data_IF_576195131445
#
_entry.id   IF_576195131445
#
_cell.length_a   1.000
_cell.length_b   1.000
_cell.length_c   1.000
_cell.angle_alpha   90.00
_cell.angle_beta   90.00
_cell.angle_gamma   90.00
#
_symmetry.space_group_name_H-M   'P 1'
#
loop_
_entity.id
_entity.type
_entity.pdbx_description
1 polymer ?
#
# COMPACT_ATOMS: atom_id res chain seq x y z
N UNK A 1 9.62 15.08 8.19
CA UNK A 1 8.45 13.62 8.13
C UNK A 1 7.60 14.42 7.14
N UNK A 2 7.47 13.91 5.74
CA UNK A 2 7.05 15.35 4.74
C UNK A 2 5.06 15.11 4.67
N UNK A 3 4.51 15.69 5.51
CA UNK A 3 2.99 15.59 5.27
C UNK A 3 2.87 16.08 3.85
N UNK A 4 2.35 15.32 3.06
CA UNK A 4 2.20 15.84 1.75
C UNK A 4 0.76 16.23 1.43
N UNK A 5 0.52 17.37 1.50
CA UNK A 5 -0.30 18.33 1.19
C UNK A 5 -1.06 18.40 0.10
N UNK A 6 -0.25 17.65 -1.29
CA UNK A 6 -0.63 17.73 -2.40
C UNK A 6 -0.33 16.54 -3.84
N UNK A 7 -1.06 16.44 -4.00
CA UNK A 7 -1.31 15.94 -5.84
C UNK A 7 -0.72 15.07 -6.53
N UNK A 8 0.16 13.99 -6.13
CA UNK A 8 0.95 12.99 -6.76
C UNK A 8 -0.38 11.79 -6.66
N UNK A 9 -1.46 12.00 -7.56
CA UNK A 9 -2.22 11.22 -7.89
C UNK A 9 -1.72 9.49 -8.07
N UNK A 10 -0.62 9.97 -9.40
CA UNK A 10 -0.16 8.19 -9.41
C UNK A 10 1.29 8.26 -9.17
N UNK A 11 1.98 7.35 -8.88
CA UNK A 11 3.43 6.69 -8.67
C UNK A 11 3.41 5.76 -9.36
N UNK A 12 4.68 5.86 -10.32
CA UNK A 12 5.57 4.56 -10.03
C UNK A 12 6.96 4.28 -9.45
N UNK A 13 6.58 3.37 -9.04
CA UNK A 13 7.31 2.33 -8.33
C UNK A 13 8.71 1.37 -8.88
N UNK A 14 9.79 1.49 -8.75
CA UNK A 14 10.72 0.03 -9.40
C UNK A 14 10.91 -1.18 -8.54
N UNK A 15 10.89 -2.36 -9.35
CA UNK A 15 10.70 -3.47 -8.15
C UNK A 15 11.75 -3.44 -7.01
N UNK A 16 11.74 -3.65 -5.49
CA UNK A 16 12.27 -3.62 -4.64
C UNK A 16 12.08 -2.28 -4.68
N UNK A 17 11.56 -0.89 -4.19
CA UNK A 17 11.49 -0.10 -3.93
C UNK A 17 10.63 -0.04 -2.88
N UNK A 18 10.26 1.06 -2.05
CA UNK A 18 9.44 1.23 -0.76
C UNK A 18 9.03 3.28 -0.89
N UNK A 19 7.67 3.28 -0.78
CA UNK A 19 7.50 4.31 -0.21
C UNK A 19 6.58 4.39 0.43
N UNK A 20 6.75 5.63 1.76
CA UNK A 20 5.70 5.70 2.45
C UNK A 20 5.25 7.00 2.83
N UNK A 21 4.19 7.37 3.37
CA UNK A 21 3.27 8.84 3.08
C UNK A 21 1.92 8.74 3.92
N UNK A 22 1.68 9.72 4.37
CA UNK A 22 0.25 10.30 5.30
C UNK A 22 -0.53 11.11 4.31
N UNK A 23 -1.83 10.41 4.31
CA UNK A 23 -3.00 11.08 3.65
C UNK A 23 -3.85 12.44 4.24
N UNK A 24 -3.78 13.19 3.70
CA UNK A 24 -4.82 14.46 4.42
C UNK A 24 -6.30 14.12 4.65
N UNK A 25 -6.93 13.19 3.70
CA UNK A 25 -7.74 12.44 3.34
C UNK A 25 -8.09 11.29 2.82
N UNK A 26 -9.22 10.24 3.13
CA UNK A 26 -8.71 8.39 2.97
C UNK A 26 -9.01 8.79 1.04
N UNK A 27 -8.49 7.87 0.67
CA UNK A 27 -8.54 7.36 -0.88
C UNK A 27 -8.57 6.32 -1.04
N UNK A 28 -9.13 6.17 -2.52
CA UNK A 28 -8.57 4.57 -3.22
C UNK A 28 -7.98 4.15 -3.39
N UNK A 29 -7.00 3.73 -3.06
CA UNK A 29 -5.96 3.72 -3.62
C UNK A 29 -6.03 2.34 -4.70
N UNK A 30 -5.34 2.29 -6.15
CA UNK A 30 -5.46 1.16 -6.97
C UNK A 30 -4.14 0.92 -7.77
N UNK A 31 -4.05 -0.02 -7.60
CA UNK A 31 -2.40 -0.78 -8.68
C UNK A 31 -3.16 -0.54 -9.92
N UNK A 32 -2.53 -0.14 -10.87
CA UNK A 32 -2.65 0.13 -12.68
C UNK A 32 -2.04 -1.02 -13.13
N UNK A 33 -0.97 -1.16 -12.59
CA UNK A 33 0.42 -2.36 -13.43
C UNK A 33 1.47 -2.52 -11.38
N UNK A 34 1.83 -4.29 -12.41
CA UNK A 34 2.93 -4.58 -11.19
C UNK A 34 1.82 -5.31 -9.82
N UNK A 35 2.62 -5.37 -8.82
CA UNK A 35 2.37 -5.77 -7.93
C UNK A 35 3.37 -5.07 -6.37
N UNK A 36 1.95 -5.18 -5.84
CA UNK A 36 2.67 -4.03 -4.46
C UNK A 36 2.42 -4.85 -2.96
N UNK A 37 2.97 -4.89 -1.81
CA UNK A 37 2.62 -4.77 -0.30
C UNK A 37 2.01 -3.83 -0.18
N UNK A 38 1.26 -3.92 1.09
CA UNK A 38 0.88 -2.93 1.48
C UNK A 38 0.87 -2.68 3.20
N UNK A 39 1.33 -2.03 4.12
CA UNK A 39 0.89 -1.69 5.84
C UNK A 39 0.26 -0.55 5.71
N UNK A 40 -0.30 -0.48 6.89
CA UNK A 40 -1.30 0.79 6.95
C UNK A 40 -1.20 0.45 8.39
N UNK A 41 -0.37 1.77 9.23
CA UNK A 41 -0.69 1.93 10.80
C UNK A 41 -2.45 2.07 11.08
N UNK A 42 -1.94 1.21 12.80
CA UNK A 42 -3.71 1.09 12.81
C UNK A 42 -4.76 -0.38 12.22
N UNK A 43 -3.97 -0.54 11.12
CA UNK A 43 -4.12 -2.40 10.45
C UNK A 43 -3.78 -3.03 10.98
N UNK A 44 -4.64 -4.17 11.31
CA UNK A 44 -4.04 -5.63 12.07
C UNK A 44 -3.18 -6.30 11.20
N UNK A 45 -3.77 -6.38 9.39
CA UNK A 45 -3.61 -6.99 8.76
C UNK A 45 -2.94 -6.38 7.14
N UNK A 46 -2.23 -6.66 6.52
CA UNK A 46 -1.26 -6.14 5.65
C UNK A 46 -1.64 -6.85 3.87
N UNK A 47 -1.48 -6.41 2.87
CA UNK A 47 -1.99 -6.23 1.81
C UNK A 47 -1.24 -6.59 0.58
N UNK A 48 -1.33 -7.80 -0.24
CA UNK A 48 -0.81 -7.95 -1.68
C UNK A 48 -1.89 -7.26 -2.23
N UNK A 49 -1.60 -6.35 -3.23
CA UNK A 49 -2.54 -6.05 -4.82
C UNK A 49 -1.84 -6.06 -5.44
N UNK A 50 -2.55 -6.49 -6.78
CA UNK A 50 -1.76 -6.93 -8.23
C UNK A 50 -2.44 -5.87 -9.49
N UNK A 51 -2.17 -5.70 -10.10
CA UNK A 51 -3.36 -5.04 -11.24
C UNK A 51 -4.40 -4.97 -11.49
N UNK A 52 -5.25 -4.39 -11.19
CA UNK A 52 -6.68 -4.36 -11.23
C UNK A 52 -7.38 -3.84 -9.50
N UNK A 53 -6.45 -4.29 -8.84
CA UNK A 53 -6.83 -4.14 -7.55
C UNK A 53 -6.79 -2.94 -7.01
N UNK A 54 -7.61 -2.47 -5.68
CA UNK A 54 -7.74 -1.60 -5.23
C UNK A 54 -8.16 -1.45 -3.44
N UNK A 55 -7.70 -0.61 -2.80
CA UNK A 55 -7.98 -0.55 -1.03
C UNK A 55 -8.14 0.78 -0.77
N UNK A 56 -9.08 0.85 0.05
CA UNK A 56 -9.28 2.29 0.62
C UNK A 56 -8.52 2.66 2.10
N UNK A 57 -7.42 3.31 2.03
CA UNK A 57 -6.32 3.93 2.67
C UNK A 57 -7.04 5.18 3.04
N UNK A 58 -6.84 5.03 4.84
CA UNK A 58 -7.63 5.77 5.75
C UNK A 58 -6.45 7.60 5.60
N UNK A 59 -7.19 8.17 6.21
CA UNK A 59 -5.73 9.73 6.28
C UNK A 59 -5.56 9.18 7.74
N UNK A 60 -4.13 10.10 7.62
CA UNK A 60 -3.52 10.28 8.77
C UNK A 60 -2.87 9.35 9.42
N UNK A 61 -2.94 8.51 9.14
CA UNK A 61 -2.54 6.98 9.17
C UNK A 61 -0.83 7.00 8.19
N UNK A 62 0.28 6.25 8.63
CA UNK A 62 1.43 6.41 7.64
C UNK A 62 0.85 4.94 7.06
N UNK A 63 0.71 4.61 5.92
CA UNK A 63 0.42 4.03 4.76
C UNK A 63 2.38 3.76 4.16
N UNK A 64 2.72 2.75 3.81
CA UNK A 64 3.88 2.22 3.48
C UNK A 64 2.99 1.00 2.18
N UNK A 65 3.99 1.29 1.01
CA UNK A 65 4.05 0.20 -0.06
C UNK A 65 5.29 0.15 -0.70
N UNK A 66 5.28 -1.35 -0.80
CA UNK A 66 6.65 -1.80 -1.13
C UNK A 66 6.01 -2.60 -2.61
N UNK A 67 6.96 -2.29 -3.81
CA UNK A 67 6.67 -3.13 -4.82
C UNK A 67 7.83 -4.41 -5.21
N UNK A 68 6.64 -5.22 -4.94
CA UNK A 68 7.66 -6.45 -5.80
C UNK A 68 7.90 -6.70 -7.17
N UNK A 69 7.40 -5.95 -8.21
CA UNK A 69 7.67 -5.71 -9.05
C UNK A 69 7.09 -4.27 -10.22
N UNK A 70 8.07 -3.74 -11.13
CA UNK A 70 7.33 -2.23 -11.60
C UNK A 70 5.92 -2.14 -11.49
N UNK A 71 5.46 -1.49 -10.65
CA UNK A 71 3.92 -0.99 -10.47
C UNK A 71 3.76 0.44 -10.91
N UNK A 72 2.53 0.43 -11.12
CA UNK A 72 2.30 2.03 -11.40
C UNK A 72 0.93 1.95 -10.31
N UNK A 73 0.55 2.86 -9.81
CA UNK A 73 -0.41 3.20 -8.56
C UNK A 73 -0.98 4.63 -8.86
N UNK A 74 -2.52 4.35 -8.49
CA UNK A 74 -3.27 5.14 -8.74
C UNK A 74 -3.82 5.58 -7.37
N UNK A 75 -3.67 7.20 -6.57
CA UNK A 75 -4.86 7.85 -5.55
C UNK A 75 -6.14 8.38 -6.13
N UNK A 76 -7.31 7.90 -5.89
CA UNK A 76 -8.39 8.43 -6.24
C UNK A 76 -9.35 8.96 -5.45
N UNK A 77 -10.41 9.88 -5.58
CA UNK A 77 -10.98 10.12 -4.46
C UNK A 77 -11.86 8.75 -3.99
N UNK A 78 -12.00 8.58 -1.97
CA UNK A 78 -13.09 7.59 -2.00
C UNK A 78 -14.02 7.73 -2.32
N UNK A 79 -14.87 6.43 -2.61
CA UNK A 79 -16.45 6.57 -3.10
C UNK A 79 -17.28 6.53 -1.59
N UNK A 80 -17.94 7.32 -1.57
CA UNK A 80 -18.71 8.26 -0.43
C UNK A 80 -18.86 6.51 0.07
N UNK A 81 -19.45 6.62 1.27
CA UNK A 81 -19.31 5.68 2.49
C UNK A 81 -20.60 4.50 1.99
N UNK A 82 -21.46 5.02 1.46
CA UNK A 82 -22.54 4.05 0.85
C UNK A 82 -22.09 2.75 -0.03
N UNK A 83 -20.58 2.89 -0.86
CA UNK A 83 -20.10 2.08 -1.51
C UNK A 83 -18.72 1.43 -0.66
N UNK A 84 -18.88 1.93 0.48
CA UNK A 84 -17.53 1.51 1.40
C UNK A 84 -18.17 -0.38 2.03
N UNK A 85 -18.93 -0.52 2.01
CA UNK A 85 -19.77 -1.73 2.81
C UNK A 85 -19.59 -2.44 1.78
N UNK A 86 -19.37 -2.39 0.65
CA UNK A 86 -19.46 -3.24 -0.56
C UNK A 86 -18.38 -3.76 -1.09
N UNK A 87 -17.02 -2.53 -1.19
CA UNK A 87 -15.60 -2.86 -0.73
C UNK A 87 -15.29 -3.67 -0.16
N UNK A 88 -15.67 -4.36 1.30
CA UNK A 88 -15.09 -5.03 2.52
C UNK A 88 -15.53 -6.29 1.79
N UNK A 89 -15.98 -6.56 0.89
CA UNK A 89 -16.20 -8.02 0.17
C UNK A 89 -15.76 -8.65 -0.56
N UNK A 90 -14.67 -7.67 -1.14
CA UNK A 90 -13.53 -8.14 -2.19
C UNK A 90 -12.51 -8.27 -1.51
N UNK A 91 -11.99 -8.31 -0.50
CA UNK A 91 -11.01 -8.59 0.13
C UNK A 91 -10.92 -9.99 0.98
N UNK A 92 -11.83 -10.57 0.76
CA UNK A 92 -12.12 -12.17 1.12
C UNK A 92 -10.98 -13.57 0.26
N UNK A 93 -10.90 -12.95 -1.12
CA UNK A 93 -10.39 -13.73 -2.08
C UNK A 93 -9.08 -13.28 -1.88
N UNK A 94 -8.29 -12.27 -2.00
CA UNK A 94 -6.91 -11.55 -1.83
C UNK A 94 -6.11 -12.35 -0.88
N UNK A 95 -6.95 -12.51 0.38
CA UNK A 95 -6.11 -12.60 1.82
C UNK A 95 -6.42 -14.07 1.66
N UNK A 96 -6.86 -14.91 0.66
CA UNK A 96 -6.59 -16.37 1.09
C UNK A 96 -5.73 -16.99 -0.03
N UNK A 97 -5.19 -16.11 -0.65
CA UNK A 97 -4.00 -16.18 -1.71
C UNK A 97 -2.49 -16.04 -1.27
N UNK A 98 -2.80 -14.70 -0.38
CA UNK A 98 -1.26 -14.43 0.36
C UNK A 98 -0.78 -15.32 1.45
N UNK A 99 -1.22 -16.06 1.97
CA UNK A 99 -1.12 -17.14 2.94
C UNK A 99 0.00 -18.01 1.98
N UNK A 100 0.10 -18.12 0.97
CA UNK A 100 0.43 -19.45 0.56
C UNK A 100 1.44 -19.28 -0.22
N UNK A 101 2.12 -17.33 -0.78
CA UNK A 101 3.32 -17.36 -1.34
C UNK A 101 4.27 -16.72 -0.57
N UNK A 102 3.74 -16.35 0.97
CA UNK A 102 4.34 -15.92 2.09
C UNK A 102 5.93 -17.14 1.72
N UNK A 103 5.10 -18.40 2.11
CA UNK A 103 6.46 -19.48 2.08
C UNK A 103 6.74 -19.87 0.78
N UNK A 104 6.83 -19.22 -0.32
CA UNK A 104 7.72 -19.66 -1.21
C UNK A 104 8.55 -18.54 -1.94
N UNK A 105 8.73 -17.18 -1.19
CA UNK A 105 9.75 -16.08 -1.36
C UNK A 105 10.39 -15.99 -0.16
N UNK A 106 11.16 -17.02 0.26
CA UNK A 106 11.90 -16.24 1.59
C UNK A 106 12.97 -15.54 1.22
N UNK A 107 12.55 -14.31 1.72
CA UNK A 107 13.72 -13.32 2.00
C UNK A 107 12.89 -12.24 3.20
N UNK A 108 13.96 -12.16 4.02
CA UNK A 108 13.63 -11.56 5.37
C UNK A 108 13.91 -9.65 5.25
N UNK A 109 13.18 -9.09 5.43
CA UNK A 109 12.45 -7.81 4.87
C UNK A 109 14.16 -6.88 5.52
N UNK A 110 15.27 -6.99 4.74
CA UNK A 110 16.55 -5.73 5.22
C UNK A 110 16.07 -4.19 6.17
N UNK A 111 15.77 -4.72 7.13
CA UNK A 111 16.12 -3.11 7.63
C UNK A 111 16.90 -2.58 7.82
N UNK A 112 16.82 -1.98 6.71
CA UNK A 112 18.61 -0.47 6.96
C UNK A 112 18.29 0.34 8.44
N UNK A 113 18.62 -0.22 8.67
CA UNK A 113 19.13 0.58 10.05
C UNK A 113 19.89 1.68 9.71
N UNK A 114 19.17 3.14 9.80
CA UNK A 114 19.45 4.58 9.65
C UNK A 114 21.01 4.40 10.48
N UNK A 115 21.85 4.51 10.61
CA UNK A 115 22.86 5.10 11.83
C UNK A 115 22.77 6.68 11.72
N UNK A 116 21.74 7.07 12.88
CA UNK A 116 22.48 8.33 12.98
C UNK A 116 23.52 8.74 14.10
N UNK A 117 24.39 9.56 13.00
CA UNK A 117 25.63 9.67 13.67
C UNK A 117 25.75 11.11 14.22
N UNK A 118 25.19 11.19 15.81
CA UNK A 118 25.80 12.07 16.27
C UNK A 118 27.02 12.74 16.58
N UNK A 119 27.34 13.88 16.19
CA UNK A 119 28.40 14.32 16.69
C UNK A 119 28.03 15.82 17.24
#
# INVERSE_FOLDING_TARGET
MKILDQERLQYQLSAGNVVSFRLASARLLVVRRGMVWITQEGRSEDFWLRAGDGIIVSSTQLLVIEAEHDSELALEPAPSAQFAAAANWFSEVAATLGRAISHLLGRPLRRHRVKQKGV
#
